data_IF_947528926687
#
_entry.id   IF_947528926687
#
_cell.length_a   1.000
_cell.length_b   1.000
_cell.length_c   1.000
_cell.angle_alpha   90.00
_cell.angle_beta   90.00
_cell.angle_gamma   90.00
#
_symmetry.space_group_name_H-M   'P 1'
#
loop_
_entity.id
_entity.type
_entity.pdbx_description
1 polymer ?
#
# COMPACT_ATOMS: atom_id res chain seq x y z
N UNK A 1 -12.60 -14.16 -20.00
CA UNK A 1 -12.19 -12.95 -19.76
C UNK A 1 -12.86 -13.16 -18.26
N UNK A 2 -12.01 -13.28 -17.37
CA UNK A 2 -12.54 -13.00 -15.83
C UNK A 2 -13.13 -11.96 -15.17
N UNK A 3 -14.64 -11.79 -15.20
CA UNK A 3 -14.70 -10.41 -14.54
C UNK A 3 -14.04 -10.38 -13.06
N UNK A 4 -13.89 -8.95 -12.70
CA UNK A 4 -12.97 -8.60 -11.98
C UNK A 4 -13.30 -9.12 -10.06
N UNK A 5 -14.93 -8.44 -10.40
CA UNK A 5 -15.39 -9.18 -9.20
C UNK A 5 -15.67 -10.50 -8.63
N UNK A 6 -15.32 -11.61 -10.04
CA UNK A 6 -15.44 -12.94 -9.66
C UNK A 6 -13.57 -13.54 -8.88
N UNK A 7 -12.74 -12.21 -9.40
CA UNK A 7 -11.01 -12.10 -8.99
C UNK A 7 -11.03 -12.07 -7.54
N UNK A 8 -11.76 -11.23 -7.33
CA UNK A 8 -11.67 -10.41 -5.91
C UNK A 8 -12.66 -11.98 -4.56
N UNK A 9 -13.44 -12.49 -5.55
CA UNK A 9 -14.25 -13.46 -4.43
C UNK A 9 -13.48 -14.31 -4.29
N UNK A 10 -12.90 -14.79 -5.51
CA UNK A 10 -11.72 -16.10 -5.66
C UNK A 10 -10.35 -15.94 -4.57
N UNK A 11 -10.05 -14.68 -4.89
CA UNK A 11 -8.96 -14.07 -3.65
C UNK A 11 -9.95 -14.44 -2.69
N UNK A 12 -10.93 -13.89 -2.04
CA UNK A 12 -11.40 -14.37 -0.48
C UNK A 12 -11.83 -15.54 -0.35
N UNK A 13 -12.13 -16.76 -1.11
CA UNK A 13 -12.24 -18.12 -1.04
C UNK A 13 -10.63 -18.87 -0.71
N UNK A 14 -10.26 -18.05 -1.45
CA UNK A 14 -8.34 -19.13 -1.46
C UNK A 14 -7.68 -18.63 -0.64
N UNK A 15 -8.37 -17.05 0.51
CA UNK A 15 -7.30 -16.55 1.28
C UNK A 15 -7.93 -17.36 3.08
N UNK A 16 -8.77 -18.41 2.85
CA UNK A 16 -9.63 -18.62 3.84
C UNK A 16 -8.08 -19.78 4.95
N UNK A 17 -7.08 -19.72 4.04
CA UNK A 17 -6.44 -20.61 4.54
C UNK A 17 -5.88 -19.86 5.74
N UNK A 18 -5.75 -18.55 6.33
CA UNK A 18 -5.04 -18.04 7.01
C UNK A 18 -4.75 -16.25 7.23
N UNK A 19 -5.47 -15.37 6.09
CA UNK A 19 -5.17 -14.04 6.36
C UNK A 19 -6.72 -13.38 6.38
N UNK A 20 -7.35 -13.13 7.53
CA UNK A 20 -8.36 -12.03 7.53
C UNK A 20 -7.87 -10.90 7.44
N UNK A 21 -7.54 -10.85 6.26
CA UNK A 21 -7.44 -9.11 5.34
C UNK A 21 -8.35 -8.22 5.14
N UNK A 22 -9.24 -7.58 5.44
CA UNK A 22 -10.77 -7.18 4.77
C UNK A 22 -10.52 -6.74 3.15
N UNK A 23 -11.30 -7.65 2.35
CA UNK A 23 -11.22 -7.69 1.19
C UNK A 23 -12.59 -6.78 0.83
N UNK A 24 -12.54 -5.64 -0.33
CA UNK A 24 -13.21 -4.77 -0.34
C UNK A 24 -15.05 -5.34 -0.71
N UNK A 25 -15.92 -5.50 -0.79
CA UNK A 25 -17.15 -6.08 -1.22
C UNK A 25 -17.69 -5.81 -2.69
N UNK A 26 -16.89 -5.92 -3.34
CA UNK A 26 -16.73 -5.22 -4.19
C UNK A 26 -18.58 -5.46 -5.44
N UNK A 27 -18.64 -6.12 -5.62
CA UNK A 27 -19.97 -6.93 -6.01
C UNK A 27 -21.27 -6.23 -5.42
N UNK A 28 -21.22 -6.06 -3.82
CA UNK A 28 -21.70 -5.19 -3.07
C UNK A 28 -22.20 -4.09 -3.04
N UNK A 29 -21.00 -3.56 -3.22
CA UNK A 29 -21.21 -1.76 -3.66
C UNK A 29 -21.48 -1.34 -4.67
N UNK A 30 -20.85 -2.86 -5.30
CA UNK A 30 -21.26 -2.49 -7.35
C UNK A 30 -22.70 -2.08 -7.84
N UNK A 31 -23.84 -3.01 -6.71
CA UNK A 31 -25.31 -3.28 -7.22
C UNK A 31 -25.57 -1.93 -6.82
N UNK A 32 -25.48 -0.86 -5.50
CA UNK A 32 -25.36 0.35 -5.87
C UNK A 32 -25.76 0.93 -6.57
N UNK A 33 -24.87 0.73 -7.34
CA UNK A 33 -24.65 1.64 -9.28
C UNK A 33 -25.90 0.95 -10.14
N UNK A 34 -26.01 -0.14 -10.15
CA UNK A 34 -27.19 -1.00 -10.35
C UNK A 34 -28.33 -0.56 -10.57
N UNK A 35 -29.39 -0.32 -9.44
CA UNK A 35 -30.02 0.06 -8.88
C UNK A 35 -30.73 1.70 -9.82
N UNK A 36 -30.14 2.21 -10.22
CA UNK A 36 -30.11 3.24 -10.23
C UNK A 36 -30.78 3.57 -11.71
N UNK A 37 -31.87 3.68 -11.63
CA UNK A 37 -32.77 3.85 -13.01
C UNK A 37 -33.71 4.96 -12.51
N UNK A 38 -34.19 5.34 -10.97
CA UNK A 38 -35.29 6.67 -11.08
C UNK A 38 -35.26 7.20 -9.76
N UNK A 39 -34.34 7.00 -9.05
CA UNK A 39 -34.32 7.96 -7.53
C UNK A 39 -32.71 8.21 -7.49
N UNK A 40 -32.24 9.32 -8.92
CA UNK A 40 -30.31 10.22 -8.36
C UNK A 40 -29.60 10.17 -7.74
N UNK A 41 -30.45 11.13 -6.96
CA UNK A 41 -29.71 11.89 -5.37
C UNK A 41 -29.41 10.83 -4.50
N UNK A 42 -30.39 9.99 -3.59
CA UNK A 42 -30.57 9.57 -2.58
C UNK A 42 -29.50 8.20 -2.99
N UNK A 43 -29.13 7.46 -3.89
CA UNK A 43 -28.72 6.04 -4.67
C UNK A 43 -27.02 7.00 -4.62
N UNK A 44 -26.47 7.77 -5.33
CA UNK A 44 -25.01 8.60 -5.11
C UNK A 44 -24.54 9.16 -3.57
N UNK A 45 -25.24 9.20 -2.91
CA UNK A 45 -25.04 9.51 -1.61
C UNK A 45 -25.02 7.89 -0.32
N UNK A 46 -25.82 6.87 -0.92
CA UNK A 46 -25.57 5.55 -0.51
C UNK A 46 -24.29 4.81 -1.41
N UNK A 47 -23.96 5.44 -2.15
CA UNK A 47 -22.50 4.56 -2.82
C UNK A 47 -21.57 5.37 -2.22
N UNK A 48 -21.35 6.59 -2.19
CA UNK A 48 -20.47 7.18 -1.42
C UNK A 48 -19.98 6.85 -0.24
N UNK A 49 -20.85 6.66 0.55
CA UNK A 49 -21.08 5.64 2.17
C UNK A 49 -20.64 4.97 2.13
N UNK A 50 -20.84 3.64 1.67
CA UNK A 50 -20.45 2.58 1.49
C UNK A 50 -18.87 2.07 0.60
N UNK A 51 -18.48 3.21 -0.08
CA UNK A 51 -17.22 3.38 -0.69
C UNK A 51 -16.51 4.09 0.15
N UNK A 52 -16.90 5.02 0.99
CA UNK A 52 -15.91 5.03 2.36
C UNK A 52 -15.61 5.11 3.46
N UNK A 53 -17.27 4.06 3.75
CA UNK A 53 -16.74 2.59 4.91
C UNK A 53 -15.46 1.67 4.23
N UNK A 54 -15.74 1.16 2.94
CA UNK A 54 -14.72 -0.01 2.23
C UNK A 54 -13.47 0.34 2.47
N UNK A 55 -13.05 2.27 2.16
CA UNK A 55 -12.05 2.61 2.16
C UNK A 55 -10.83 2.69 3.44
N UNK A 56 -12.18 2.82 4.38
CA UNK A 56 -11.45 3.39 5.96
C UNK A 56 -11.37 1.83 6.43
N UNK A 57 -11.98 1.02 6.14
CA UNK A 57 -11.64 -0.91 6.90
C UNK A 57 -11.06 -1.25 6.47
N UNK A 58 -10.37 -0.78 4.74
CA UNK A 58 -9.23 -1.23 4.08
C UNK A 58 -8.17 -0.14 4.87
N UNK A 59 -7.85 0.74 5.25
CA UNK A 59 -7.16 1.62 5.57
C UNK A 59 -6.47 1.20 6.78
N UNK A 60 -7.47 0.89 8.13
CA UNK A 60 -7.50 0.28 9.47
C UNK A 60 -7.29 -0.94 9.50
N UNK A 61 -7.54 -1.71 8.61
CA UNK A 61 -7.12 -3.33 7.96
C UNK A 61 -5.49 -3.47 8.04
N UNK A 62 -4.88 -2.85 6.58
CA UNK A 62 -3.86 -2.43 6.35
C UNK A 62 -2.53 -1.96 7.09
N UNK A 63 -3.30 -0.97 8.12
CA UNK A 63 -2.44 -0.72 8.92
C UNK A 63 -1.73 -1.32 9.89
N UNK A 64 -3.12 -1.69 10.83
CA UNK A 64 -3.30 -2.98 11.80
C UNK A 64 -2.17 -4.32 11.16
N UNK A 65 -2.27 -4.94 10.03
CA UNK A 65 -1.69 -5.86 9.53
C UNK A 65 -0.04 -5.25 9.51
N UNK A 66 0.01 -4.21 8.61
CA UNK A 66 1.59 -3.34 8.86
C UNK A 66 2.26 -3.44 10.08
N UNK A 67 1.50 -2.54 11.21
CA UNK A 67 2.10 -2.67 12.45
C UNK A 67 2.23 -3.87 12.76
N UNK A 68 1.58 -4.74 12.77
CA UNK A 68 1.69 -6.21 13.27
C UNK A 68 3.33 -6.84 12.72
N UNK A 69 2.91 -6.58 11.37
CA UNK A 69 4.52 -7.46 10.92
C UNK A 69 5.55 -6.55 11.35
N UNK A 70 5.83 -4.93 11.37
CA UNK A 70 6.68 -4.39 12.04
C UNK A 70 7.14 -4.92 12.56
N UNK A 71 6.08 -4.57 14.10
CA UNK A 71 6.29 -4.72 15.71
C UNK A 71 7.18 -6.84 15.58
N UNK A 72 6.81 -7.42 14.74
CA UNK A 72 7.11 -8.93 14.93
C UNK A 72 8.51 -9.17 14.62
N UNK A 73 9.16 -8.27 13.61
CA UNK A 73 10.37 -8.17 12.75
C UNK A 73 11.23 -7.03 14.00
N UNK A 74 10.82 -5.81 14.84
CA UNK A 74 11.57 -5.40 15.52
C UNK A 74 11.98 -6.69 16.93
N UNK A 75 10.81 -7.33 17.22
CA UNK A 75 10.38 -7.78 18.49
C UNK A 75 11.69 -8.82 18.50
N UNK A 76 12.06 -9.91 17.14
CA UNK A 76 12.37 -10.90 16.97
C UNK A 76 14.34 -10.14 16.66
N UNK A 77 13.91 -8.88 15.99
CA UNK A 77 15.30 -8.43 16.05
C UNK A 77 16.21 -7.93 17.10
N UNK A 78 15.33 -7.06 18.05
CA UNK A 78 16.02 -7.48 19.62
C UNK A 78 16.13 -8.10 20.45
N UNK A 79 15.47 -9.36 20.40
CA UNK A 79 15.81 -10.47 21.53
C UNK A 79 17.20 -11.50 20.36
N UNK A 80 17.22 -11.43 19.51
CA UNK A 80 18.13 -11.96 18.90
C UNK A 80 19.64 -11.09 18.85
N UNK A 81 19.77 -10.02 19.06
CA UNK A 81 20.88 -9.27 18.27
C UNK A 81 21.41 -8.17 19.78
N UNK A 82 22.24 -7.54 20.09
CA UNK A 82 22.54 -6.96 20.69
C UNK A 82 21.76 -5.26 20.66
N UNK A 83 21.50 -4.48 21.61
CA UNK A 83 20.86 -3.31 21.97
C UNK A 83 21.19 -1.71 20.82
N UNK A 84 22.93 -1.79 20.50
CA UNK A 84 23.40 -1.12 19.74
C UNK A 84 23.57 -1.82 17.99
N UNK A 85 23.24 -2.58 18.03
CA UNK A 85 22.69 -3.13 16.25
C UNK A 85 21.63 -2.58 15.68
N UNK A 86 20.35 -2.31 16.14
CA UNK A 86 19.47 -2.20 15.94
C UNK A 86 18.70 -1.10 16.43
N UNK A 87 19.29 -0.29 17.62
CA UNK A 87 18.37 0.58 17.42
C UNK A 87 18.37 1.99 16.74
N UNK A 88 17.25 2.71 16.39
CA UNK A 88 17.42 3.65 15.15
C UNK A 88 17.28 2.70 13.87
N UNK A 89 17.60 1.32 13.44
CA UNK A 89 17.81 0.95 12.11
C UNK A 89 16.62 1.61 11.39
N UNK A 90 16.49 1.40 10.11
CA UNK A 90 15.84 1.82 8.76
C UNK A 90 15.02 0.17 8.95
N UNK A 91 13.51 0.24 8.39
CA UNK A 91 13.03 -1.18 7.29
C UNK A 91 13.82 -1.89 6.94
N UNK A 92 14.84 -1.65 6.07
CA UNK A 92 15.85 -2.33 5.31
C UNK A 92 16.72 -3.08 6.67
N UNK A 93 17.52 -2.55 6.95
CA UNK A 93 18.43 -3.16 7.60
C UNK A 93 17.80 -3.99 9.08
N UNK A 94 15.98 -3.54 9.13
CA UNK A 94 15.69 -4.60 10.32
C UNK A 94 15.44 -5.55 9.79
N UNK A 95 14.71 -5.52 8.61
CA UNK A 95 14.75 -6.82 7.48
C UNK A 95 16.10 -7.68 7.12
N UNK A 96 16.96 -6.83 7.28
CA UNK A 96 18.48 -8.02 7.29
C UNK A 96 18.57 -8.66 8.12
N UNK A 97 18.21 -8.30 9.31
CA UNK A 97 18.87 -8.66 10.61
C UNK A 97 18.03 -9.30 11.16
N UNK A 98 16.71 -9.20 10.49
CA UNK A 98 15.93 -10.45 10.85
C UNK A 98 16.27 -11.73 10.06
N UNK A 99 15.93 -11.63 8.79
CA UNK A 99 16.78 -12.79 8.23
C UNK A 99 17.63 -13.75 8.65
N UNK A 100 18.85 -13.00 8.78
CA UNK A 100 20.34 -13.01 9.67
C UNK A 100 19.52 -13.58 10.39
N UNK A 101 18.89 -13.47 11.66
CA UNK A 101 18.81 -14.35 13.32
C UNK A 101 17.49 -15.45 13.15
N UNK A 102 17.37 -15.67 11.99
CA UNK A 102 16.27 -16.79 11.70
C UNK A 102 16.25 -17.51 10.42
N UNK A 103 15.23 -18.84 11.02
CA UNK A 103 15.51 -20.07 9.69
C UNK A 103 15.23 -19.28 8.93
N UNK A 104 15.59 -19.58 7.54
CA UNK A 104 15.24 -19.62 6.26
C UNK A 104 13.40 -20.14 6.27
N UNK A 105 12.91 -20.86 6.70
CA UNK A 105 11.53 -21.01 7.15
C UNK A 105 10.52 -19.93 7.36
N UNK A 106 11.02 -19.15 8.66
CA UNK A 106 10.67 -18.20 9.44
C UNK A 106 10.86 -17.07 8.27
N UNK A 107 11.40 -16.84 7.65
CA UNK A 107 11.61 -15.58 6.76
C UNK A 107 10.85 -16.29 5.40
N UNK A 108 10.68 -17.07 4.84
CA UNK A 108 10.20 -17.24 3.79
C UNK A 108 8.56 -17.29 4.61
N UNK A 109 8.35 -17.71 5.41
CA UNK A 109 6.79 -16.71 6.28
C UNK A 109 6.62 -15.43 6.41
N UNK A 110 8.03 -14.79 6.56
CA UNK A 110 7.62 -13.74 6.86
C UNK A 110 7.42 -12.71 5.18
N UNK A 111 8.17 -12.91 4.44
CA UNK A 111 7.68 -13.33 2.56
C UNK A 111 6.13 -13.06 2.41
N UNK A 112 5.54 -14.65 2.70
CA UNK A 112 4.36 -14.81 2.57
C UNK A 112 3.01 -14.08 3.30
N UNK A 113 3.87 -13.38 4.09
CA UNK A 113 3.09 -12.88 4.92
C UNK A 113 2.73 -11.02 4.20
N UNK A 114 3.90 -10.57 4.04
CA UNK A 114 4.09 -9.50 3.12
C UNK A 114 3.58 -9.63 2.40
N UNK A 115 3.97 -10.35 1.57
CA UNK A 115 2.97 -10.90 0.04
C UNK A 115 1.15 -10.77 0.15
N UNK A 116 0.75 -11.34 1.14
CA UNK A 116 -0.38 -11.07 1.41
C UNK A 116 -0.91 -9.76 1.81
N UNK A 117 -0.26 -8.98 2.51
CA UNK A 117 -0.67 -7.84 2.69
C UNK A 117 -0.80 -6.76 1.90
N UNK A 118 0.94 -6.86 1.30
CA UNK A 118 0.59 -5.74 -0.36
C UNK A 118 -0.47 -6.21 -1.27
N UNK A 119 -0.98 -8.03 -1.60
CA UNK A 119 -1.65 -7.82 -2.27
C UNK A 119 -3.21 -7.71 -2.05
N UNK A 120 -3.44 -7.90 -0.64
CA UNK A 120 -4.87 -7.53 -0.23
C UNK A 120 -4.89 -5.86 -0.48
N UNK A 121 -3.80 -4.84 -0.21
CA UNK A 121 -3.54 -3.47 -0.42
C UNK A 121 -3.93 -3.38 -2.04
N UNK A 122 -3.55 -3.84 -3.01
CA UNK A 122 -3.58 -3.65 -4.17
C UNK A 122 -5.04 -4.17 -4.61
N UNK A 123 -5.12 -5.00 -3.88
CA UNK A 123 -6.90 -5.52 -4.59
C UNK A 123 -7.79 -4.65 -4.08
N UNK A 124 -7.68 -3.74 -2.70
CA UNK A 124 -8.70 -3.03 -2.51
C UNK A 124 -8.17 -1.42 -2.52
N UNK A 125 -7.41 -1.71 -3.35
CA UNK A 125 -7.03 -0.02 -3.55
C UNK A 125 -7.56 -0.02 -5.66
N UNK A 126 -7.29 -1.17 -6.16
CA UNK A 126 -7.96 -1.21 -7.84
C UNK A 126 -9.51 -1.04 -7.64
N UNK A 127 -10.39 -2.45 -6.47
CA UNK A 127 -12.10 -2.55 -6.18
C UNK A 127 -12.22 -0.87 -5.86
N UNK A 128 -11.55 -0.23 -5.53
CA UNK A 128 -12.19 1.18 -5.31
C UNK A 128 -12.01 1.84 -6.45
N UNK A 129 -10.75 2.13 -6.85
CA UNK A 129 -11.26 2.85 -7.97
C UNK A 129 -11.94 2.48 -9.21
N UNK A 130 -11.75 0.79 -9.34
CA UNK A 130 -12.83 0.78 -10.69
C UNK A 130 -14.41 0.60 -10.31
N UNK A 131 -14.72 0.90 -8.89
CA UNK A 131 -16.29 1.15 -8.35
C UNK A 131 -16.60 2.85 -8.78
N UNK A 132 -15.53 3.46 -8.46
CA UNK A 132 -15.97 4.98 -9.33
C UNK A 132 -15.73 5.29 -10.39
N UNK A 133 -14.78 4.38 -11.26
CA UNK A 133 -15.11 4.30 -12.58
C UNK A 133 -16.33 3.74 -13.11
N UNK A 134 -16.57 2.70 -12.79
CA UNK A 134 -18.11 2.80 -13.04
C UNK A 134 -19.67 3.12 -12.65
N UNK A 135 -19.53 4.00 -11.72
CA UNK A 135 -20.39 4.78 -11.12
C UNK A 135 -20.32 6.04 -12.06
N UNK A 136 -19.01 6.76 -12.18
CA UNK A 136 -18.65 7.98 -13.42
C UNK A 136 -19.36 7.26 -14.85
N UNK A 137 -19.11 5.90 -14.98
CA UNK A 137 -19.91 5.87 -16.30
C UNK A 137 -20.81 5.13 -16.86
N UNK A 138 -22.00 5.18 -15.44
CA UNK A 138 -23.31 5.26 -15.79
C UNK A 138 -24.02 6.14 -15.32
N UNK A 139 -23.45 7.13 -14.44
CA UNK A 139 -24.60 8.48 -14.02
C UNK A 139 -23.23 9.62 -14.57
N UNK A 140 -24.31 10.61 -14.96
CA UNK A 140 -23.58 12.18 -15.03
C UNK A 140 -22.34 12.55 -13.91
N UNK A 141 -22.50 12.28 -12.63
CA UNK A 141 -21.80 12.77 -11.42
C UNK A 141 -20.41 12.21 -11.86
N UNK A 142 -19.11 13.07 -12.20
CA UNK A 142 -18.17 13.42 -11.88
C UNK A 142 -17.33 12.58 -10.41
N UNK A 143 -17.44 11.78 -9.40
CA UNK A 143 -17.26 11.29 -8.35
C UNK A 143 -15.86 11.16 -7.99
N UNK A 144 -15.01 10.51 -9.38
CA UNK A 144 -13.81 10.45 -9.43
C UNK A 144 -12.80 11.86 -8.90
N UNK A 145 -13.69 12.94 -9.39
CA UNK A 145 -12.67 13.91 -8.88
C UNK A 145 -12.98 14.56 -7.13
N UNK A 146 -13.57 13.77 -6.34
CA UNK A 146 -13.85 13.39 -4.77
C UNK A 146 -13.15 12.61 -4.65
N UNK A 147 -13.46 11.40 -5.18
CA UNK A 147 -12.92 9.88 -4.39
C UNK A 147 -11.93 9.48 -4.45
N UNK A 148 -11.20 9.64 -6.12
CA UNK A 148 -10.12 8.99 -6.45
C UNK A 148 -8.98 10.29 -5.72
N UNK A 149 -8.80 11.67 -5.12
CA UNK A 149 -7.93 11.94 -4.45
C UNK A 149 -7.86 11.14 -3.33
N UNK A 150 -9.16 11.09 -2.60
CA UNK A 150 -8.80 10.66 -1.46
C UNK A 150 -8.01 9.08 -1.24
N UNK A 151 -8.70 8.35 -2.38
CA UNK A 151 -7.99 6.95 -2.33
C UNK A 151 -6.34 7.39 -2.33
N UNK A 152 -5.97 8.06 -3.52
CA UNK A 152 -4.44 8.11 -3.62
C UNK A 152 -3.88 9.24 -2.57
N UNK A 153 -4.23 9.72 -1.59
CA UNK A 153 -4.00 10.12 -0.30
C UNK A 153 -3.75 9.38 0.87
N UNK A 154 -4.46 8.22 0.41
CA UNK A 154 -4.87 7.57 1.70
C UNK A 154 -3.52 6.43 1.85
N UNK A 155 -3.54 6.01 3.16
CA UNK A 155 -2.31 5.12 3.50
C UNK A 155 -2.40 4.24 3.10
N UNK A 156 -3.61 3.25 2.66
CA UNK A 156 -3.64 1.98 2.02
C UNK A 156 -2.82 2.15 0.58
N UNK A 157 -2.93 3.41 -0.20
CA UNK A 157 -2.66 3.71 -1.21
C UNK A 157 -0.93 4.19 -1.51
N UNK A 158 -0.56 4.88 -0.51
CA UNK A 158 0.84 6.00 -0.89
C UNK A 158 1.80 4.81 0.19
N UNK A 159 1.92 3.49 1.05
CA UNK A 159 2.04 2.68 1.62
C UNK A 159 2.76 1.50 0.96
N UNK A 160 2.17 1.14 -0.47
CA UNK A 160 2.05 -0.11 -0.77
C UNK A 160 3.59 -0.07 -1.17
N UNK A 161 4.51 0.56 -1.78
CA UNK A 161 5.68 0.78 -2.50
C UNK A 161 6.69 0.48 -1.52
N UNK A 162 6.45 0.14 0.52
CA UNK A 162 7.68 0.36 1.39
C UNK A 162 7.54 -1.40 1.46
N UNK A 163 6.07 -2.08 1.61
CA UNK A 163 6.06 -3.15 1.63
C UNK A 163 6.43 -3.87 0.22
N UNK A 164 6.28 -3.48 -0.90
CA UNK A 164 6.94 -4.23 -1.76
C UNK A 164 8.24 -4.13 -1.69
N UNK A 165 9.00 -3.21 -1.70
CA UNK A 165 10.50 -3.34 -1.39
C UNK A 165 11.10 -3.99 -0.96
N UNK A 166 9.94 -3.78 0.71
CA UNK A 166 10.69 -5.07 1.44
C UNK A 166 10.49 -6.67 1.19
N UNK A 167 9.61 -6.76 0.34
CA UNK A 167 9.14 -8.39 -0.49
C UNK A 167 10.16 -8.78 -1.41
N UNK A 168 10.73 -7.57 -1.94
CA UNK A 168 12.13 -7.52 -3.28
C UNK A 168 13.38 -7.68 -1.92
N UNK A 169 13.68 -6.83 -1.23
CA UNK A 169 14.74 -6.95 -0.29
C UNK A 169 14.64 -8.94 0.17
N UNK A 170 13.80 -9.03 0.92
CA UNK A 170 13.43 -10.64 1.87
C UNK A 170 13.72 -11.19 0.47
N UNK A 171 13.81 -10.97 -0.90
CA UNK A 171 13.41 -12.36 -1.73
C UNK A 171 15.17 -12.42 -2.04
N UNK A 172 16.04 -11.03 -2.14
CA UNK A 172 16.86 -11.00 -2.48
C UNK A 172 17.71 -11.56 -1.32
N UNK A 173 18.07 -11.35 -0.08
CA UNK A 173 18.03 -11.99 0.97
C UNK A 173 18.28 -13.33 1.12
N UNK A 174 17.14 -14.25 0.58
CA UNK A 174 16.76 -15.83 0.66
C UNK A 174 18.09 -16.61 -0.36
N UNK A 175 17.90 -15.11 -1.44
CA UNK A 175 18.01 -16.42 -2.74
C UNK A 175 19.94 -16.19 -2.18
N UNK A 176 20.64 -15.14 -1.90
CA UNK A 176 21.76 -15.07 -1.49
C UNK A 176 21.87 -16.03 -0.48
N UNK A 177 21.31 -15.90 0.85
CA UNK A 177 21.44 -17.28 1.75
C UNK A 177 21.37 -18.71 1.02
N UNK A 178 20.30 -19.05 -0.08
CA UNK A 178 20.51 -20.16 -1.15
C UNK A 178 21.62 -20.19 -1.67
N UNK A 179 22.51 -19.43 -2.44
CA UNK A 179 23.48 -19.39 -2.56
C UNK A 179 25.20 -19.59 -1.96
N UNK A 180 24.90 -18.78 -0.91
CA UNK A 180 26.27 -19.04 0.12
C UNK A 180 26.34 -20.23 1.03
N UNK A 181 25.41 -21.09 0.94
CA UNK A 181 26.57 -22.51 0.71
C UNK A 181 27.32 -22.97 -0.32
N UNK A 182 27.51 -22.21 -1.23
CA UNK A 182 29.09 -22.58 -2.45
C UNK A 182 29.31 -20.98 -2.71
N UNK A 183 29.99 -20.29 -1.74
CA UNK A 183 31.10 -19.36 -2.03
C UNK A 183 30.44 -17.89 -1.64
N UNK A 184 31.26 -17.38 -0.32
CA UNK A 184 31.14 -15.80 0.23
C UNK A 184 31.26 -14.90 -1.35
N UNK A 185 29.81 -14.15 -1.52
CA UNK A 185 30.33 -12.70 -2.54
C UNK A 185 30.05 -11.72 -2.16
N UNK A 186 31.01 -10.86 -1.76
CA UNK A 186 30.86 -9.67 -1.47
C UNK A 186 29.88 -8.60 -2.30
N UNK A 187 28.30 -8.62 -2.61
CA UNK A 187 27.86 -7.76 -3.52
C UNK A 187 28.08 -6.36 -2.47
N UNK A 188 29.05 -5.62 -3.35
CA UNK A 188 28.71 -3.51 -3.20
C UNK A 188 27.01 -2.92 -3.72
N UNK A 189 26.80 -2.80 -2.57
CA UNK A 189 25.55 -1.99 -2.78
C UNK A 189 25.56 -0.94 -3.86
N UNK A 190 24.23 -0.95 -4.36
CA UNK A 190 23.87 0.37 -5.20
C UNK A 190 22.89 1.42 -4.46
N UNK A 191 23.34 1.80 -3.65
CA UNK A 191 22.80 2.35 -2.33
C UNK A 191 22.96 3.70 -2.64
N UNK A 192 23.81 4.02 -3.40
CA UNK A 192 24.23 5.68 -4.30
C UNK A 192 23.58 5.75 -5.65
N UNK A 193 23.10 5.45 -6.04
CA UNK A 193 22.51 5.08 -7.24
C UNK A 193 20.59 5.36 -6.76
N UNK A 194 20.50 4.34 -6.05
CA UNK A 194 18.97 4.77 -5.29
C UNK A 194 18.70 6.31 -4.39
N UNK A 195 19.90 6.40 -3.93
CA UNK A 195 20.02 7.98 -3.04
C UNK A 195 20.14 8.77 -4.26
N UNK A 196 20.76 8.31 -4.96
CA UNK A 196 20.88 9.77 -6.37
C UNK A 196 19.28 9.79 -7.07
N UNK A 197 18.30 9.13 -7.04
CA UNK A 197 17.18 8.69 -7.94
C UNK A 197 16.62 9.75 -6.90
N UNK A 198 16.57 9.35 -5.61
CA UNK A 198 15.52 9.76 -4.44
C UNK A 198 15.52 11.55 -4.32
N UNK A 199 17.21 11.76 -4.55
CA UNK A 199 17.80 12.96 -4.84
C UNK A 199 16.81 14.16 -5.43
N UNK A 200 17.01 13.48 -6.94
CA UNK A 200 16.44 14.05 -8.08
C UNK A 200 15.25 14.43 -8.03
N UNK A 201 14.41 13.21 -7.26
CA UNK A 201 12.68 13.36 -7.41
C UNK A 201 12.46 14.41 -6.01
N UNK A 202 13.19 14.42 -4.61
CA UNK A 202 13.23 15.72 -4.16
C UNK A 202 13.19 17.24 -4.90
N UNK A 203 14.47 17.75 -6.04
CA UNK A 203 14.38 18.75 -6.55
C UNK A 203 13.30 19.02 -7.37
N UNK A 204 12.52 18.46 -7.84
CA UNK A 204 11.48 18.18 -8.92
C UNK A 204 10.50 18.17 -8.02
N UNK A 205 10.27 18.11 -6.79
CA UNK A 205 9.10 18.60 -5.94
C UNK A 205 9.04 20.07 -6.03
N UNK A 206 10.19 20.10 -4.97
CA UNK A 206 10.70 21.46 -5.03
C UNK A 206 10.74 22.95 -6.12
N UNK A 207 11.05 22.28 -7.37
CA UNK A 207 10.76 23.20 -8.41
C UNK A 207 9.13 23.38 -8.63
N UNK A 208 8.63 22.01 -8.26
CA UNK A 208 6.58 22.20 -9.04
C UNK A 208 6.32 23.31 -7.90
N UNK A 209 6.64 22.85 -6.42
CA UNK A 209 6.29 23.75 -4.80
C UNK A 209 7.02 25.30 -5.35
N UNK A 210 7.59 25.78 -6.19
CA UNK A 210 8.02 27.06 -6.38
C UNK A 210 7.02 27.53 -7.13
N UNK A 211 7.06 26.76 -8.53
CA UNK A 211 5.83 27.03 -9.55
C UNK A 211 4.37 27.22 -8.96
N UNK A 212 4.10 26.62 -8.59
CA UNK A 212 2.96 26.24 -7.68
C UNK A 212 3.12 27.73 -6.68
N UNK A 213 3.93 27.98 -5.78
CA UNK A 213 3.62 29.27 -5.14
C UNK A 213 3.81 30.56 -5.86
N UNK A 214 4.13 30.65 -6.94
CA UNK A 214 4.99 31.77 -8.04
C UNK A 214 3.06 32.28 -9.16
N UNK A 215 2.51 30.96 -9.17
CA UNK A 215 1.70 31.08 -9.84
C UNK A 215 -0.02 31.48 -8.76
N UNK A 216 -0.04 31.62 -7.58
CA UNK A 216 -0.50 32.47 -6.68
C UNK A 216 -0.88 33.94 -6.96
N UNK A 217 -2.08 34.51 -7.30
CA UNK A 217 -1.98 35.76 -7.78
C UNK A 217 -1.28 36.62 -6.70
N UNK A 218 -0.61 37.57 -6.21
CA UNK A 218 -0.42 38.66 -5.35
C UNK A 218 -1.40 39.10 -4.32
N UNK A 219 -2.76 39.26 -4.96
CA UNK A 219 -3.98 39.43 -4.49
C UNK A 219 -4.68 38.72 -3.29
N UNK A 220 -4.55 37.37 -3.21
CA UNK A 220 -4.91 36.35 -2.35
C UNK A 220 -3.81 35.95 -1.36
N UNK A 221 -3.25 36.83 -1.05
CA UNK A 221 -1.60 36.85 0.72
C UNK A 221 -3.08 37.70 1.40
N UNK A 222 -3.41 37.18 1.86
CA UNK A 222 -4.14 37.96 3.15
C UNK A 222 -5.36 39.21 2.86
N UNK A 223 -6.22 39.42 3.92
CA UNK A 223 -7.66 40.32 3.64
C UNK A 223 -6.59 42.05 4.48
N UNK A 224 -7.47 42.92 3.84
CA UNK A 224 -6.65 44.08 4.15
C UNK A 224 -7.23 44.61 5.73
N UNK A 225 -6.73 44.26 6.72
CA UNK A 225 -6.98 44.57 7.92
C UNK A 225 -6.49 46.48 8.14
#
# INVERSE_FOLDING_TARGET
MVKFGGHVEAVRTADNRGTELYLVPYNDIKSLISATTNEAHSETHSFEVAWNDALTKSIEDFQAARNKLWNHVFSVVAEKNHPDSFRGTNPGNALRLYVDSVHPDKAQGLLLRMTQIHRAASINSEALRKLVKKHDKKLSDRLSLSLLPLLYASSLYGCQSTIQDGIGLVRELLDINAASDDHNVMFRNDSDAHHAAAVELIFEEHDWLKRLAESIPQHDFLPRL
#
